data_IF_522778421262
#
_entry.id   IF_522778421262
#
_cell.length_a   1.000
_cell.length_b   1.000
_cell.length_c   1.000
_cell.angle_alpha   90.00
_cell.angle_beta   90.00
_cell.angle_gamma   90.00
#
_symmetry.space_group_name_H-M   'P 1'
#
loop_
_entity.id
_entity.type
_entity.pdbx_description
1 polymer ?
#
# COMPACT_ATOMS: atom_id res chain seq x y z
N UNK A 1 -40.16 -23.65 -16.46
CA UNK A 1 -38.51 -23.42 -17.23
C UNK A 1 -38.39 -22.25 -16.82
N UNK A 2 -36.58 -21.99 -15.89
CA UNK A 2 -36.33 -20.99 -15.41
C UNK A 2 -35.24 -20.13 -16.05
N UNK A 3 -35.47 -19.39 -16.86
CA UNK A 3 -34.10 -18.71 -17.99
C UNK A 3 -32.99 -18.15 -17.64
N UNK A 4 -32.87 -18.47 -16.08
CA UNK A 4 -31.79 -17.97 -15.49
C UNK A 4 -30.53 -19.13 -15.28
N UNK A 5 -30.67 -20.25 -15.84
CA UNK A 5 -29.83 -21.42 -15.62
C UNK A 5 -28.56 -20.50 -16.55
N UNK A 6 -26.89 -20.64 -16.22
CA UNK A 6 -26.10 -20.87 -17.20
C UNK A 6 -25.45 -19.21 -17.63
N UNK A 7 -25.36 -18.38 -16.82
CA UNK A 7 -23.74 -18.11 -17.19
C UNK A 7 -22.72 -18.83 -16.73
N UNK A 8 -22.03 -19.23 -17.77
CA UNK A 8 -20.45 -19.80 -17.14
C UNK A 8 -19.77 -19.00 -16.11
N UNK A 9 -19.37 -19.33 -15.35
CA UNK A 9 -18.42 -18.49 -14.36
C UNK A 9 -17.39 -17.96 -14.84
N UNK A 10 -17.53 -16.93 -15.06
CA UNK A 10 -16.37 -16.13 -15.25
C UNK A 10 -15.12 -16.57 -15.04
N UNK A 11 -14.22 -17.18 -16.19
CA UNK A 11 -12.82 -17.56 -16.18
C UNK A 11 -11.79 -17.12 -14.64
N UNK A 12 -11.38 -17.22 -13.87
CA UNK A 12 -11.07 -16.88 -13.01
C UNK A 12 -9.42 -16.35 -13.26
N UNK A 13 -9.54 -15.00 -13.91
CA UNK A 13 -8.84 -14.02 -14.37
C UNK A 13 -7.41 -14.12 -13.17
N UNK A 14 -6.48 -14.48 -13.12
CA UNK A 14 -5.49 -15.04 -12.44
C UNK A 14 -5.54 -13.39 -11.57
N UNK A 15 -5.21 -12.64 -10.43
CA UNK A 15 -5.55 -11.55 -9.65
C UNK A 15 -4.01 -10.56 -10.42
N UNK A 16 -3.17 -11.27 -10.62
CA UNK A 16 -2.08 -10.92 -11.31
C UNK A 16 -2.19 -10.46 -12.66
N UNK A 17 -3.45 -10.58 -13.28
CA UNK A 17 -3.50 -10.50 -14.51
C UNK A 17 -4.07 -9.02 -14.74
N UNK A 18 -4.88 -8.86 -13.47
CA UNK A 18 -6.16 -7.75 -12.93
C UNK A 18 -4.65 -6.40 -12.78
N UNK A 19 -3.81 -6.88 -11.56
CA UNK A 19 -2.84 -5.71 -11.20
C UNK A 19 -1.93 -5.30 -12.50
N UNK A 20 -1.42 -6.09 -13.29
CA UNK A 20 -0.87 -6.16 -14.42
C UNK A 20 -1.69 -5.07 -15.77
N UNK A 21 -2.83 -5.05 -15.69
CA UNK A 21 -3.46 -4.37 -16.56
C UNK A 21 -3.77 -2.80 -15.98
N UNK A 22 -3.86 -2.88 -14.89
CA UNK A 22 -3.59 -1.14 -13.61
C UNK A 22 -2.25 -0.61 -13.76
N UNK A 23 -1.38 -1.17 -13.80
CA UNK A 23 0.24 -0.77 -13.67
C UNK A 23 0.44 0.22 -14.77
N UNK A 24 -0.05 0.96 -15.83
CA UNK A 24 -0.19 1.65 -16.91
C UNK A 24 -1.04 2.43 -16.20
N UNK A 25 -1.88 2.72 -15.89
CA UNK A 25 -2.91 3.76 -15.06
C UNK A 25 -2.01 4.22 -13.85
N UNK A 26 -1.14 3.63 -13.21
CA UNK A 26 -0.35 4.12 -12.25
C UNK A 26 0.79 4.62 -12.89
N UNK A 27 1.40 3.85 -13.19
CA UNK A 27 2.44 4.83 -14.34
C UNK A 27 2.29 5.80 -15.40
N UNK A 28 1.25 6.12 -15.20
CA UNK A 28 1.40 7.60 -15.84
C UNK A 28 1.14 9.16 -14.87
N UNK A 29 1.35 8.49 -13.77
CA UNK A 29 1.70 9.54 -12.71
C UNK A 29 3.02 9.26 -11.71
N UNK A 30 4.00 9.05 -12.83
CA UNK A 30 5.54 8.20 -12.21
C UNK A 30 6.19 9.15 -11.10
N UNK A 31 6.13 10.29 -11.23
CA UNK A 31 6.53 11.34 -10.08
C UNK A 31 5.74 10.96 -8.72
N UNK A 32 4.35 11.27 -9.07
CA UNK A 32 3.75 10.85 -7.43
C UNK A 32 3.86 9.79 -7.23
N UNK A 33 3.70 8.69 -7.94
CA UNK A 33 4.11 7.23 -7.93
C UNK A 33 5.63 6.90 -7.26
N UNK A 34 6.23 7.65 -7.76
CA UNK A 34 7.60 7.45 -7.01
C UNK A 34 7.90 8.22 -5.61
N UNK A 35 7.28 9.52 -5.39
CA UNK A 35 7.18 9.82 -3.94
C UNK A 35 6.55 9.38 -3.00
N UNK A 36 5.52 8.50 -3.55
CA UNK A 36 4.77 7.72 -2.50
C UNK A 36 5.93 6.74 -1.91
N UNK A 37 6.58 5.67 -3.09
CA UNK A 37 7.21 5.12 -2.66
C UNK A 37 8.62 5.24 -1.90
N UNK A 38 8.95 6.50 -2.33
CA UNK A 38 9.90 7.18 -1.20
C UNK A 38 9.77 7.03 -0.15
N UNK A 39 8.65 8.32 0.41
CA UNK A 39 7.64 8.17 1.78
C UNK A 39 7.64 6.74 2.41
N UNK A 40 7.00 6.10 1.65
CA UNK A 40 7.30 4.67 2.25
C UNK A 40 8.33 4.16 2.55
N UNK A 41 9.39 4.29 1.92
CA UNK A 41 10.60 3.44 2.66
C UNK A 41 11.15 4.54 3.67
N UNK A 42 11.04 5.53 3.73
CA UNK A 42 11.48 6.44 4.53
C UNK A 42 10.50 6.48 6.01
N UNK A 43 9.15 6.35 5.66
CA UNK A 43 8.08 5.96 6.91
C UNK A 43 8.73 4.80 7.85
N UNK A 44 8.87 3.73 6.83
CA UNK A 44 9.52 2.45 7.26
C UNK A 44 10.60 2.51 7.46
N UNK A 45 11.84 3.07 7.37
CA UNK A 45 13.13 3.34 7.88
C UNK A 45 13.28 3.68 9.25
N UNK A 46 12.27 4.90 9.32
CA UNK A 46 12.31 5.72 10.45
C UNK A 46 11.31 4.58 11.62
N UNK A 47 10.36 3.79 11.41
CA UNK A 47 9.75 2.71 12.04
C UNK A 47 10.58 1.65 12.68
N UNK A 48 11.93 1.25 11.81
CA UNK A 48 12.41 0.56 12.50
C UNK A 48 13.52 0.90 13.33
N UNK A 49 13.82 2.10 12.69
CA UNK A 49 14.76 2.99 13.84
C UNK A 49 14.41 3.05 15.35
N UNK A 50 13.24 3.34 15.77
CA UNK A 50 12.55 3.71 16.62
C UNK A 50 12.96 2.86 17.43
N UNK A 51 12.80 2.01 17.58
CA UNK A 51 13.18 0.48 18.99
C UNK A 51 14.66 0.48 19.33
N UNK A 52 15.46 0.81 18.02
CA UNK A 52 17.05 0.75 18.18
C UNK A 52 17.52 1.88 18.75
N UNK A 53 17.16 3.74 18.95
CA UNK A 53 17.21 3.89 19.25
C UNK A 53 16.48 4.33 20.96
N UNK A 54 15.29 3.58 20.92
CA UNK A 54 14.80 3.22 22.15
C UNK A 54 15.75 2.65 23.07
N UNK A 55 16.33 1.47 22.68
CA UNK A 55 17.20 0.77 23.29
C UNK A 55 18.97 1.33 23.18
N UNK A 56 18.98 2.45 22.72
CA UNK A 56 20.55 2.85 23.25
C UNK A 56 20.11 4.26 24.41
N UNK A 57 18.59 4.75 24.56
CA UNK A 57 18.39 5.40 25.83
C UNK A 57 18.23 4.54 26.80
N UNK A 58 18.06 3.37 27.21
CA UNK A 58 17.81 2.83 28.10
C UNK A 58 19.21 2.38 28.27
N UNK A 59 20.18 2.17 27.27
CA UNK A 59 21.56 1.44 27.87
C UNK A 59 22.47 2.61 28.36
N UNK A 60 22.02 4.04 27.70
CA UNK A 60 22.61 4.94 28.29
C UNK A 60 22.02 5.11 29.82
N UNK A 61 20.94 5.13 29.90
CA UNK A 61 20.57 5.18 31.61
C UNK A 61 21.00 4.47 32.50
N UNK A 62 21.50 3.75 31.78
CA UNK A 62 22.07 2.39 33.18
C UNK A 62 23.49 2.57 33.67
N UNK A 63 24.27 3.66 32.85
CA UNK A 63 25.81 4.14 33.17
C UNK A 63 25.95 5.31 33.97
N UNK A 64 26.02 4.51 34.92
CA UNK A 64 26.61 6.01 36.44
C UNK A 64 27.30 7.12 35.76
N UNK A 65 28.13 6.90 35.14
CA UNK A 65 28.50 8.47 34.19
C UNK A 65 27.89 9.28 33.00
N UNK A 66 26.69 8.78 33.01
CA UNK A 66 25.84 9.33 32.06
C UNK A 66 25.73 10.91 32.51
N UNK A 67 25.93 12.00 31.83
CA UNK A 67 25.48 13.65 31.85
C UNK A 67 24.63 13.58 31.77
N UNK A 68 23.58 14.17 32.56
CA UNK A 68 22.43 14.26 31.81
C UNK A 68 21.87 14.92 30.51
N UNK A 69 22.43 15.42 30.09
CA UNK A 69 22.60 15.79 28.40
C UNK A 69 22.34 15.16 27.28
N UNK A 70 23.01 14.09 27.32
CA UNK A 70 22.86 12.95 26.52
C UNK A 70 21.83 11.87 26.48
N UNK A 71 20.53 11.51 27.61
CA UNK A 71 19.69 10.96 27.64
C UNK A 71 18.90 12.07 26.87
N UNK A 72 19.12 13.19 27.79
CA UNK A 72 17.77 14.40 26.63
C UNK A 72 17.96 14.52 25.42
N UNK A 73 19.17 14.76 24.70
CA UNK A 73 19.11 14.85 23.59
C UNK A 73 18.38 13.84 22.97
N UNK A 74 18.63 12.44 23.37
CA UNK A 74 18.52 11.11 22.56
C UNK A 74 16.70 11.04 22.97
N UNK A 75 16.39 11.36 23.71
CA UNK A 75 14.83 11.15 23.79
C UNK A 75 14.14 12.80 22.62
N UNK A 76 14.80 13.33 22.62
CA UNK A 76 14.94 14.39 21.62
C UNK A 76 14.32 14.18 20.27
N UNK A 77 15.74 13.32 19.52
CA UNK A 77 15.91 12.70 19.05
C UNK A 77 14.65 11.68 18.51
N UNK A 78 14.66 10.81 19.82
CA UNK A 78 13.29 9.93 19.24
C UNK A 78 11.90 10.52 19.11
N UNK A 79 11.34 11.31 20.12
CA UNK A 79 10.69 12.14 19.20
C UNK A 79 10.82 12.54 18.25
N UNK A 80 11.37 13.22 17.37
CA UNK A 80 11.31 14.02 16.34
C UNK A 80 11.54 12.57 14.86
N UNK A 81 12.09 11.54 15.15
CA UNK A 81 11.80 10.25 14.48
C UNK A 81 11.04 9.88 14.48
N UNK A 82 9.97 9.78 15.76
CA UNK A 82 8.50 9.28 15.51
C UNK A 82 7.76 10.43 15.11
N UNK A 83 8.08 11.51 15.20
CA UNK A 83 7.16 12.85 14.48
C UNK A 83 7.54 12.12 12.74
N UNK A 84 8.52 12.13 12.58
CA UNK A 84 8.97 11.88 10.82
C UNK A 84 8.31 10.42 9.73
N UNK A 85 8.08 9.55 11.41
CA UNK A 85 8.23 8.26 10.91
C UNK A 85 6.09 8.46 10.33
N UNK A 86 5.14 9.54 11.53
CA UNK A 86 4.14 9.33 11.22
C UNK A 86 3.93 10.55 9.81
N UNK A 87 4.35 11.65 9.90
CA UNK A 87 4.55 12.67 8.54
C UNK A 87 4.64 12.06 7.43
N UNK A 88 5.24 10.95 7.43
CA UNK A 88 6.06 10.70 6.23
C UNK A 88 4.73 9.21 5.54
N UNK A 89 4.19 9.03 6.43
CA UNK A 89 2.81 7.92 6.16
C UNK A 89 1.75 8.72 6.31
N UNK A 90 1.82 9.88 6.58
CA UNK A 90 -0.10 10.31 6.23
C UNK A 90 0.40 11.48 4.79
N UNK A 91 1.77 11.60 4.56
CA UNK A 91 1.90 12.29 3.46
C UNK A 91 1.81 11.30 2.25
N UNK A 92 2.38 10.17 2.41
CA UNK A 92 2.27 9.06 1.69
C UNK A 92 0.95 8.87 1.63
N UNK A 93 -0.16 8.48 2.52
CA UNK A 93 -1.28 7.71 2.36
C UNK A 93 -1.98 9.13 1.45
N UNK A 94 -1.97 10.63 1.85
CA UNK A 94 -2.61 11.14 1.03
C UNK A 94 -2.21 11.78 -0.34
N UNK A 95 -1.32 11.52 -1.03
CA UNK A 95 -0.48 11.24 -2.01
C UNK A 95 -1.04 10.28 -2.90
N UNK A 96 -1.24 8.68 -2.45
CA UNK A 96 -1.49 7.97 -2.97
C UNK A 96 -3.20 7.94 -3.12
N UNK A 97 -3.69 8.37 -2.18
CA UNK A 97 -5.43 8.97 -2.20
C UNK A 97 -5.81 9.31 -3.30
N UNK A 98 -4.76 10.26 -3.86
CA UNK A 98 -4.83 11.23 -5.39
C UNK A 98 -4.56 10.32 -6.38
N UNK A 99 -3.85 9.72 -5.91
CA UNK A 99 -2.97 8.95 -7.37
C UNK A 99 -4.39 7.44 -7.88
N UNK A 100 -4.73 7.12 -6.42
CA UNK A 100 -6.29 5.75 -6.73
C UNK A 100 -7.28 6.43 -6.96
N UNK A 101 -7.64 7.98 -6.63
CA UNK A 101 -8.92 8.57 -7.13
C UNK A 101 -9.22 9.06 -8.86
N UNK A 102 -7.89 9.73 -8.94
CA UNK A 102 -7.15 9.48 -10.69
C UNK A 102 -7.36 8.12 -11.53
N UNK A 103 -7.01 7.26 -11.09
CA UNK A 103 -7.06 5.98 -11.66
C UNK A 103 -8.76 4.91 -11.60
N UNK A 104 -8.87 5.28 -10.56
CA UNK A 104 -10.55 4.35 -10.76
C UNK A 104 -11.50 5.66 -12.06
N UNK A 105 -11.16 6.68 -11.50
CA UNK A 105 -11.97 8.08 -12.56
C UNK A 105 -11.76 7.65 -14.04
N UNK A 106 -10.53 7.50 -14.41
CA UNK A 106 -10.02 7.11 -15.73
C UNK A 106 -10.50 5.60 -16.48
N UNK A 107 -10.40 4.59 -14.97
CA UNK A 107 -11.25 3.34 -16.07
C UNK A 107 -12.21 3.37 -15.73
N UNK A 108 -13.21 4.34 -14.83
CA UNK A 108 -14.50 4.18 -15.06
C UNK A 108 -15.21 5.21 -16.49
N UNK A 109 -14.18 6.34 -16.51
CA UNK A 109 -14.49 6.54 -17.75
C UNK A 109 -14.43 5.69 -19.27
N UNK A 110 -13.01 4.74 -19.30
CA UNK A 110 -13.37 4.29 -20.53
C UNK A 110 -14.00 3.03 -20.07
N UNK A 111 -14.49 2.57 -19.58
CA UNK A 111 -15.98 1.63 -19.47
C UNK A 111 -17.09 2.35 -19.82
N UNK A 112 -16.99 3.38 -19.34
CA UNK A 112 -18.65 4.00 -19.62
C UNK A 112 -18.23 4.76 -21.05
N UNK A 113 -17.60 5.07 -21.62
CA UNK A 113 -17.19 5.59 -23.51
C UNK A 113 -17.10 3.95 -24.09
N UNK A 114 -16.67 2.73 -23.59
CA UNK A 114 -16.90 1.46 -24.47
C UNK A 114 -18.08 1.51 -24.15
N UNK A 115 -18.99 1.57 -23.29
CA UNK A 115 -20.86 0.72 -23.00
C UNK A 115 -21.17 1.85 -24.09
N UNK A 116 -20.80 3.32 -24.36
CA UNK A 116 -21.69 4.15 -24.80
C UNK A 116 -21.74 3.54 -26.56
N UNK A 117 -20.38 3.28 -26.92
CA UNK A 117 -20.04 2.81 -28.21
C UNK A 117 -20.64 1.41 -28.90
N UNK A 118 -20.96 0.60 -28.05
CA UNK A 118 -22.09 -0.70 -27.96
C UNK A 118 -23.69 -0.20 -28.63
N UNK A 119 -23.69 -1.33 -29.63
CA UNK A 119 -25.18 -1.08 -30.44
C UNK A 119 -26.10 -0.92 -29.38
N UNK A 120 -27.03 -0.44 -29.72
CA UNK A 120 -28.54 0.20 -29.70
C UNK A 120 -29.18 -1.30 -28.77
N UNK A 121 -28.86 -2.34 -29.61
CA UNK A 121 -29.74 -3.43 -29.40
C UNK A 121 -29.19 -4.06 -28.00
N UNK A 122 -27.93 -3.91 -27.87
CA UNK A 122 -27.72 -4.46 -26.25
C UNK A 122 -28.26 -3.46 -25.60
N UNK A 123 -28.23 -2.46 -25.51
CA UNK A 123 -29.08 -1.23 -24.55
C UNK A 123 -30.56 -1.38 -24.30
N UNK A 124 -31.24 -1.97 -25.25
CA UNK A 124 -32.86 -2.86 -25.16
C UNK A 124 -32.54 -3.89 -24.88
N UNK A 125 -31.21 -4.82 -24.23
CA UNK A 125 -31.48 -5.97 -24.02
C UNK A 125 -30.98 -6.33 -22.26
N UNK A 126 -30.47 -4.88 -22.46
CA UNK A 126 -30.33 -4.65 -20.61
C UNK A 126 -30.73 -3.49 -20.06
N UNK A 127 -31.37 -3.95 -18.46
CA UNK A 127 -31.80 -3.03 -17.54
C UNK A 127 -30.28 -2.03 -17.41
N UNK A 128 -31.01 -0.59 -17.47
CA UNK A 128 -30.09 0.38 -17.49
C UNK A 128 -28.82 0.54 -15.99
N UNK A 129 -30.04 -0.07 -14.82
CA UNK A 129 -29.51 -0.05 -13.59
C UNK A 129 -28.83 -1.28 -12.93
N UNK A 130 -28.94 -2.25 -13.95
CA UNK A 130 -27.79 -3.55 -13.69
C UNK A 130 -26.58 -3.26 -14.19
N UNK A 131 -26.50 -1.99 -15.76
CA UNK A 131 -25.26 -2.07 -15.87
C UNK A 131 -24.46 -0.62 -15.13
N UNK A 132 -25.10 -0.34 -14.22
CA UNK A 132 -24.73 0.92 -13.25
C UNK A 132 -24.03 0.77 -12.15
N UNK A 133 -24.70 -0.60 -11.35
CA UNK A 133 -23.86 -1.14 -10.47
C UNK A 133 -23.06 -2.60 -10.73
N UNK A 134 -22.85 -2.69 -11.78
CA UNK A 134 -21.40 -3.32 -12.25
C UNK A 134 -20.35 -2.64 -12.00
N UNK A 135 -20.64 -1.88 -12.58
CA UNK A 135 -19.74 -0.65 -12.76
C UNK A 135 -19.12 0.01 -11.48
N UNK A 136 -20.08 0.39 -10.53
CA UNK A 136 -19.59 0.75 -9.11
C UNK A 136 -19.48 -0.47 -8.61
N UNK A 137 -19.29 -1.55 -8.49
CA UNK A 137 -19.09 -2.85 -8.10
C UNK A 137 -17.30 -3.37 -8.52
N UNK A 138 -16.90 -2.91 -10.35
CA UNK A 138 -15.80 -3.18 -10.37
C UNK A 138 -14.67 -2.24 -10.01
N UNK A 139 -15.23 -1.32 -9.88
CA UNK A 139 -14.59 0.60 -9.48
C UNK A 139 -14.42 0.58 -7.99
N UNK A 140 -15.24 -0.24 -7.41
CA UNK A 140 -15.38 0.02 -5.72
C UNK A 140 -13.56 -1.28 -5.41
N UNK A 141 -14.41 -2.67 -6.40
CA UNK A 141 -13.01 -3.64 -6.45
C UNK A 141 -11.42 -3.28 -7.05
N UNK A 142 -11.13 -2.66 -8.14
CA UNK A 142 -10.12 -2.19 -8.04
C UNK A 142 -9.72 -1.28 -7.00
N UNK A 143 -10.39 -0.13 -6.13
CA UNK A 143 -10.02 0.47 -4.95
C UNK A 143 -10.04 -0.30 -4.28
N UNK A 144 -10.06 -1.53 -3.77
CA UNK A 144 -9.91 -2.23 -2.81
C UNK A 144 -8.55 -2.89 -3.04
N UNK A 145 -8.64 -3.33 -4.17
CA UNK A 145 -7.36 -4.05 -4.86
C UNK A 145 -5.76 -2.91 -4.74
N UNK A 146 -6.44 -2.45 -4.89
CA UNK A 146 -4.74 -1.13 -5.09
C UNK A 146 -4.83 -0.66 -3.75
N UNK A 147 -5.83 -0.34 -2.77
CA UNK A 147 -5.59 0.16 -1.79
C UNK A 147 -4.48 -1.00 -0.67
N UNK A 148 -5.21 -2.23 -0.61
CA UNK A 148 -4.95 -3.02 0.14
C UNK A 148 -3.53 -3.85 0.01
N UNK A 149 -2.87 -3.80 -1.59
CA UNK A 149 -1.77 -4.21 -2.22
C UNK A 149 -0.56 -2.84 -1.56
N UNK A 150 -0.73 -1.65 -1.65
CA UNK A 150 -0.04 -0.54 -1.59
C UNK A 150 -0.01 0.07 0.05
N UNK A 151 -1.29 0.33 1.14
CA UNK A 151 -1.22 0.38 2.43
C UNK A 151 -1.14 -0.80 3.24
N UNK A 152 -1.04 -2.54 2.47
CA UNK A 152 -1.20 -3.33 3.18
C UNK A 152 -0.19 -4.20 2.96
N UNK A 153 0.11 -4.70 2.27
CA UNK A 153 0.94 -6.19 1.41
C UNK A 153 2.25 -5.09 1.29
N UNK A 154 2.65 -4.12 0.62
CA UNK A 154 3.68 -3.62 -0.13
C UNK A 154 4.76 -2.92 1.32
N UNK A 155 3.78 -2.11 2.29
CA UNK A 155 4.64 -1.89 3.56
C UNK A 155 5.09 -3.12 4.69
N UNK A 156 4.46 -3.96 4.89
CA UNK A 156 4.62 -5.47 5.76
C UNK A 156 5.79 -6.01 4.67
N UNK A 157 5.93 -6.04 3.54
CA UNK A 157 6.82 -6.75 2.98
C UNK A 157 8.33 -6.27 3.08
N UNK A 158 8.14 -4.99 2.86
CA UNK A 158 9.75 -3.73 3.10
C UNK A 158 9.76 -3.83 4.88
N UNK A 159 8.88 -3.77 5.29
CA UNK A 159 9.03 -3.87 6.51
C UNK A 159 9.91 -5.87 7.50
N UNK A 160 9.11 -6.88 6.75
CA UNK A 160 9.96 -7.50 7.07
C UNK A 160 11.46 -7.71 6.46
N UNK A 161 11.16 -6.86 5.14
CA UNK A 161 12.64 -6.79 4.62
C UNK A 161 13.98 -6.31 5.18
N UNK A 162 13.67 -4.92 5.92
CA UNK A 162 14.01 -4.42 6.78
C UNK A 162 14.37 -5.36 8.02
N UNK A 163 13.87 -5.57 8.80
CA UNK A 163 14.41 -6.37 10.19
C UNK A 163 14.80 -7.42 9.97
N UNK A 164 14.67 -8.64 8.79
CA UNK A 164 15.18 -9.34 8.81
C UNK A 164 16.49 -9.37 8.11
N UNK A 165 16.67 -7.73 7.31
CA UNK A 165 18.17 -7.42 7.22
C UNK A 165 18.81 -7.60 8.63
N UNK A 166 18.20 -6.31 8.88
CA UNK A 166 19.33 -5.82 10.18
C UNK A 166 19.71 -7.14 11.14
N UNK A 167 18.38 -8.37 11.35
CA UNK A 167 18.92 -8.89 12.14
C UNK A 167 19.66 -10.30 11.46
N UNK A 168 20.20 -10.26 10.14
CA UNK A 168 21.30 -10.74 9.30
C UNK A 168 22.40 -10.46 9.29
N UNK A 169 22.64 -8.37 9.70
CA UNK A 169 23.80 -8.06 9.80
C UNK A 169 24.31 -7.61 11.15
N UNK A 170 23.47 -7.67 12.04
CA UNK A 170 23.76 -7.30 13.28
C UNK A 170 23.46 -8.76 14.53
N UNK A 171 22.78 -9.51 14.17
CA UNK A 171 22.61 -10.90 14.99
C UNK A 171 23.15 -12.01 14.51
N UNK A 172 22.80 -13.07 14.73
CA UNK A 172 23.10 -14.49 14.15
C UNK A 172 22.03 -14.89 13.60
N UNK A 173 22.41 -15.09 11.98
CA UNK A 173 21.63 -15.71 10.62
C UNK A 173 19.82 -16.62 11.17
N UNK A 174 19.88 -17.11 12.25
CA UNK A 174 18.64 -17.93 12.90
C UNK A 174 17.94 -16.79 13.02
N UNK A 175 18.40 -15.49 13.19
CA UNK A 175 17.04 -14.86 13.70
C UNK A 175 16.21 -14.17 12.40
N UNK A 176 17.33 -13.75 11.35
CA UNK A 176 16.37 -13.55 10.39
C UNK A 176 15.57 -14.68 9.41
N UNK A 177 16.29 -15.88 9.74
CA UNK A 177 15.30 -16.77 9.38
C UNK A 177 13.96 -16.92 10.50
N UNK A 178 14.34 -17.34 11.31
CA UNK A 178 12.40 -16.73 12.24
C UNK A 178 11.83 -16.17 11.67
N UNK A 179 12.26 -14.73 11.57
CA UNK A 179 11.47 -13.53 11.36
C UNK A 179 10.92 -13.93 10.31
N UNK A 180 11.43 -14.07 9.07
CA UNK A 180 10.78 -15.14 7.93
C UNK A 180 9.95 -15.82 7.57
N UNK A 181 9.73 -16.49 8.31
CA UNK A 181 8.89 -17.71 8.52
C UNK A 181 7.53 -17.54 8.92
N UNK A 182 7.21 -16.81 10.21
CA UNK A 182 6.99 -16.39 10.82
C UNK A 182 6.00 -15.74 10.15
#
# INVERSE_FOLDING_TARGET
>A
MNPYSTVPPAKTRTDWHVIRSLAPYLLEFKGRVIAVIVLLVLSKLANVAVPLVLKEIVDAMGKPQAMLAVPVVMVIAYGLLRLFSTLFGELRDALFAKVTQRAIRRVALQVFEHLHSLSLRFHLERQTGGVSRDIERGTRGISFLLTFLLFNILPTLLEIGLVAGILFVKYDPWFAIITFIT
#
